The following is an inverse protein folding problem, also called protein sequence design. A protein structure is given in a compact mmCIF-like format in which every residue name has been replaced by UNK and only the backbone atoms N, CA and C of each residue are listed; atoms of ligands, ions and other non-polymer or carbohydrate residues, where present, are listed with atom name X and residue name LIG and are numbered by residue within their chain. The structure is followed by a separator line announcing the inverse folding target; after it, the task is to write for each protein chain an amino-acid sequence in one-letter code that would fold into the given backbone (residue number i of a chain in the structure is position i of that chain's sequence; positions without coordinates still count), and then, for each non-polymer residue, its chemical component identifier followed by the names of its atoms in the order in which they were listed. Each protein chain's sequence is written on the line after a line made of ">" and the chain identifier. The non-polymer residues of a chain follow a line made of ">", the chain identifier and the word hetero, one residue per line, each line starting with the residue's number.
data_IF_595197189526
#
_entry.id   IF_595197189526
#
_cell.length_a   1.000
_cell.length_b   1.000
_cell.length_c   1.000
_cell.angle_alpha   90.00
_cell.angle_beta   90.00
_cell.angle_gamma   90.00
#
_symmetry.space_group_name_H-M   'P 1'
#
loop_
_entity.id
_entity.type
_entity.pdbx_description
1 polymer ?
#
# COMPACT_ATOMS: atom_id res chain seq x y z
N UNK A 1 -13.14 -3.73 -5.93
CA UNK A 1 -12.80 -4.83 -4.66
C UNK A 1 -13.68 -5.83 -4.52
N UNK A 2 -14.96 -6.52 -4.56
CA UNK A 2 -15.82 -7.10 -4.70
C UNK A 2 -15.15 -8.29 -5.08
N UNK A 3 -15.18 -7.94 -6.51
CA UNK A 3 -15.05 -9.15 -7.80
C UNK A 3 -13.93 -9.79 -7.46
N UNK A 4 -12.98 -9.06 -6.72
CA UNK A 4 -11.50 -9.57 -6.47
C UNK A 4 -11.49 -10.43 -5.72
N UNK A 5 -12.42 -10.53 -4.42
CA UNK A 5 -12.15 -11.04 -3.33
C UNK A 5 -12.01 -10.19 -2.14
N UNK A 6 -11.71 -8.91 -2.01
CA UNK A 6 -11.64 -8.06 -0.89
C UNK A 6 -13.34 -8.12 -0.01
N UNK A 7 -13.04 -8.18 1.56
CA UNK A 7 -14.09 -8.87 2.03
C UNK A 7 -15.04 -7.42 2.03
N UNK A 8 -16.16 -7.27 3.05
CA UNK A 8 -17.04 -5.79 2.78
C UNK A 8 -16.53 -5.17 3.99
N UNK A 9 -15.90 -5.44 5.31
CA UNK A 9 -15.00 -5.11 6.56
C UNK A 9 -14.43 -4.26 5.76
N UNK A 10 -13.16 -4.43 4.77
CA UNK A 10 -12.12 -3.77 4.25
C UNK A 10 -12.51 -3.10 3.42
N UNK A 11 -13.61 -3.40 2.48
CA UNK A 11 -14.20 -2.08 1.42
C UNK A 11 -14.54 -0.72 2.49
N UNK A 12 -15.05 -1.29 3.64
CA UNK A 12 -16.21 -0.47 4.31
C UNK A 12 -15.13 0.63 5.29
N UNK A 13 -14.38 0.41 5.38
CA UNK A 13 -13.22 0.55 6.34
C UNK A 13 -12.10 1.70 5.60
N UNK A 14 -11.68 1.39 3.98
CA UNK A 14 -9.99 1.75 4.09
C UNK A 14 -11.27 2.81 2.64
N UNK A 15 -9.80 3.51 2.64
CA UNK A 15 -9.76 4.47 1.40
C UNK A 15 -10.19 3.72 -0.04
N UNK A 16 -10.42 4.26 -1.22
CA UNK A 16 -10.83 3.36 -2.16
C UNK A 16 -9.33 3.73 -2.80
N UNK A 17 -8.32 4.31 -2.51
CA UNK A 17 -7.14 3.94 -3.06
C UNK A 17 -6.48 2.54 -2.75
N UNK A 18 -6.72 2.40 -1.11
CA UNK A 18 -6.24 1.34 -0.69
C UNK A 18 -6.69 -0.06 -1.57
N UNK A 19 -7.69 0.13 -1.54
CA UNK A 19 -8.25 -1.32 -2.77
C UNK A 19 -7.59 -1.36 -4.27
N UNK A 20 -7.36 -0.18 -4.66
CA UNK A 20 -6.60 -0.48 -5.81
C UNK A 20 -5.21 -0.73 -5.55
N UNK A 21 -4.62 -0.64 -4.53
CA UNK A 21 -3.26 -0.66 -4.58
C UNK A 21 -3.20 -2.01 -3.71
N UNK A 22 -4.29 -2.73 -3.35
CA UNK A 22 -4.32 -4.57 -2.99
C UNK A 22 -4.45 -5.02 -4.22
N UNK A 23 -5.39 -5.01 -4.97
CA UNK A 23 -5.74 -5.25 -5.79
C UNK A 23 -4.61 -5.46 -7.01
N UNK A 24 -3.93 -4.57 -7.19
CA UNK A 24 -2.61 -4.45 -7.96
C UNK A 24 -1.95 -5.55 -7.49
N UNK A 25 -1.76 -5.36 -5.91
CA UNK A 25 -0.34 -5.90 -5.28
C UNK A 25 -0.88 -7.75 -5.84
N UNK A 26 -1.52 -7.57 -5.52
CA UNK A 26 -1.99 -9.28 -5.70
C UNK A 26 -1.98 -9.84 -7.20
N UNK A 27 -2.17 -8.69 -8.20
CA UNK A 27 -2.34 -8.97 -9.68
C UNK A 27 -0.69 -9.14 -9.93
N UNK A 28 0.02 -8.26 -9.55
CA UNK A 28 1.45 -8.16 -9.50
C UNK A 28 2.15 -9.45 -8.95
N UNK A 29 2.02 -10.23 -7.57
CA UNK A 29 2.27 -11.10 -6.92
C UNK A 29 1.72 -12.33 -8.36
N UNK A 30 0.96 -12.23 -8.44
CA UNK A 30 -0.17 -13.79 -9.35
C UNK A 30 0.81 -13.81 -10.58
N UNK A 31 1.38 -12.49 -11.53
CA UNK A 31 1.99 -12.33 -12.40
C UNK A 31 3.64 -12.28 -12.39
N UNK A 32 3.85 -12.61 -11.26
CA UNK A 32 4.92 -13.16 -11.37
C UNK A 32 5.27 -14.69 -10.55
N UNK A 33 4.09 -15.08 -10.80
CA UNK A 33 3.88 -16.51 -9.92
C UNK A 33 3.84 -17.00 -9.20
N UNK A 34 3.38 -16.04 -8.20
CA UNK A 34 4.04 -16.29 -6.51
C UNK A 34 2.47 -15.98 -6.17
N UNK A 35 1.71 -17.34 -5.37
CA UNK A 35 -0.43 -17.87 -5.52
C UNK A 35 0.04 -16.99 -3.92
N UNK A 36 0.98 -17.59 -3.12
CA UNK A 36 0.70 -16.93 -1.55
C UNK A 36 2.33 -16.14 -1.43
N UNK A 37 2.21 -14.81 -1.12
CA UNK A 37 3.15 -14.63 -0.31
C UNK A 37 3.94 -14.91 0.47
N UNK A 38 3.59 -15.74 1.04
CA UNK A 38 4.53 -16.48 2.15
C UNK A 38 5.05 -17.47 1.66
N UNK A 39 5.01 -17.71 0.04
CA UNK A 39 6.46 -18.38 -0.15
C UNK A 39 7.36 -17.77 -0.55
N UNK A 40 7.42 -16.26 -0.24
CA UNK A 40 9.03 -15.51 0.26
C UNK A 40 10.23 -15.93 1.02
N UNK A 41 9.11 -16.04 2.16
CA UNK A 41 9.74 -17.15 3.34
C UNK A 41 10.35 -18.32 3.19
N UNK A 42 10.41 -18.94 2.56
CA UNK A 42 11.04 -19.98 1.82
C UNK A 42 12.59 -19.80 1.76
N UNK A 43 12.75 -18.27 1.41
CA UNK A 43 13.53 -18.16 0.03
C UNK A 43 14.49 -16.95 0.65
N UNK A 44 14.02 -15.85 1.53
CA UNK A 44 14.46 -14.53 2.47
C UNK A 44 13.93 -14.41 3.55
N UNK A 45 14.69 -14.00 4.66
CA UNK A 45 14.49 -13.41 5.87
C UNK A 45 13.19 -12.87 5.70
N UNK A 46 12.14 -12.73 6.93
CA UNK A 46 11.22 -11.28 7.15
C UNK A 46 11.56 -10.15 7.43
N UNK A 47 12.45 -9.55 7.70
CA UNK A 47 13.22 -8.56 7.27
C UNK A 47 14.11 -8.16 6.09
N UNK A 48 13.44 -9.27 5.21
CA UNK A 48 14.43 -9.00 3.21
C UNK A 48 13.10 -8.31 2.63
N UNK A 49 11.71 -8.72 2.81
CA UNK A 49 10.73 -8.58 2.11
C UNK A 49 10.52 -6.96 2.34
N UNK A 50 10.62 -5.74 1.74
CA UNK A 50 10.31 -4.63 1.77
C UNK A 50 8.77 -3.94 0.64
N UNK A 51 9.00 -3.02 1.36
CA UNK A 51 7.45 -2.04 0.12
C UNK A 51 8.07 -0.66 0.60
N UNK A 52 8.39 -0.03 -0.89
CA UNK A 52 8.97 0.75 -1.67
C UNK A 52 7.58 1.89 -2.38
N UNK A 53 6.36 1.21 -2.39
CA UNK A 53 5.22 2.07 -3.00
C UNK A 53 4.81 3.61 -2.62
N UNK A 54 4.57 4.20 -3.31
CA UNK A 54 3.70 5.26 -2.48
C UNK A 54 2.89 5.94 -3.23
N UNK A 55 2.78 6.73 -3.00
CA UNK A 55 1.47 8.01 -3.69
C UNK A 55 1.98 9.72 -3.41
N UNK A 56 1.14 9.97 -4.33
CA UNK A 56 1.43 11.78 -4.37
C UNK A 56 0.62 12.62 -3.29
N UNK A 57 -0.93 11.84 -3.60
CA UNK A 57 -1.71 12.83 -2.52
C UNK A 57 -2.38 11.83 -1.42
N UNK A 58 -2.06 10.21 -1.43
CA UNK A 58 -2.66 9.26 -0.44
C UNK A 58 -4.35 8.73 -0.69
N UNK A 59 -5.59 9.41 0.46
CA UNK A 59 -6.54 8.63 0.72
C UNK A 59 -7.32 10.21 0.42
N UNK A 60 -7.58 10.66 -0.60
CA UNK A 60 -8.19 11.50 -1.29
C UNK A 60 -9.54 12.00 -0.71
N UNK A 61 -10.29 10.52 -0.49
CA UNK A 61 -11.59 10.75 -0.14
C UNK A 61 -11.74 10.88 1.30
N UNK A 62 -10.37 9.76 2.47
CA UNK A 62 -10.76 10.10 3.52
C UNK A 62 -10.27 11.84 4.13
N UNK A 63 -9.19 12.48 3.39
CA UNK A 63 -9.20 13.83 3.32
C UNK A 63 -10.33 14.60 3.46
N UNK A 64 -11.50 14.46 2.44
CA UNK A 64 -12.73 15.04 2.27
C UNK A 64 -13.34 14.89 2.95
N UNK A 65 -13.67 13.50 3.86
CA UNK A 65 -14.19 13.26 5.46
C UNK A 65 -13.67 14.02 6.26
N UNK A 66 -12.59 14.14 6.65
CA UNK A 66 -12.31 15.41 7.56
C UNK A 66 -11.97 16.38 7.42
N UNK A 67 -11.58 17.00 6.50
CA UNK A 67 -12.46 18.51 6.30
C UNK A 67 -13.18 18.82 5.92
N UNK A 68 -14.42 18.43 4.98
CA UNK A 68 -15.53 19.21 4.48
C UNK A 68 -16.75 18.24 4.95
N UNK A 69 -16.74 16.79 5.14
CA UNK A 69 -17.97 16.08 5.98
C UNK A 69 -18.14 16.45 7.08
N UNK A 70 -17.10 15.97 7.96
CA UNK A 70 -17.12 16.72 9.24
C UNK A 70 -16.96 18.06 10.11
N UNK A 71 -16.88 19.28 9.03
CA UNK A 71 -17.34 20.14 8.78
C UNK A 71 -18.80 20.25 8.97
N UNK A 72 -19.68 19.64 7.53
CA UNK A 72 -20.94 19.55 7.63
C UNK A 72 -21.65 18.70 8.78
N UNK A 73 -20.96 18.26 9.63
CA UNK A 73 -21.63 17.66 10.76
C UNK A 73 -22.08 15.65 10.06
N UNK A 74 -21.60 15.51 8.94
CA UNK A 74 -21.76 14.33 8.00
C UNK A 74 -21.61 12.88 9.29
N UNK A 75 -22.18 12.28 8.81
CA UNK A 75 -21.40 10.65 10.14
C UNK A 75 -20.08 10.36 9.07
N UNK A 76 -18.81 10.33 9.83
CA UNK A 76 -17.73 9.88 9.27
C UNK A 76 -17.11 8.65 10.41
N UNK A 77 -16.07 7.76 10.16
CA UNK A 77 -15.55 6.84 10.56
C UNK A 77 -14.58 7.57 11.74
N UNK A 78 -14.51 7.33 12.90
CA UNK A 78 -13.43 8.01 14.12
C UNK A 78 -12.35 8.06 13.89
N UNK A 79 -11.34 6.70 13.14
CA UNK A 79 -10.20 6.94 12.63
C UNK A 79 -9.84 7.24 10.98
N UNK A 80 -10.90 8.29 10.34
CA UNK A 80 -10.93 8.56 8.96
C UNK A 80 -8.77 9.01 8.77
N UNK A 81 -8.79 9.72 9.96
CA UNK A 81 -7.30 10.25 9.57
C UNK A 81 -6.03 9.39 9.49
N UNK A 82 -6.17 8.04 9.57
CA UNK A 82 -5.28 7.12 9.41
C UNK A 82 -5.43 6.42 7.79
N UNK A 83 -6.99 6.46 7.19
CA UNK A 83 -7.14 6.03 5.55
C UNK A 83 -6.26 7.51 5.06
N UNK A 84 -6.22 8.76 5.45
CA UNK A 84 -5.56 9.57 4.37
C UNK A 84 -4.11 9.83 4.77
N UNK A 85 -3.37 8.90 5.13
CA UNK A 85 -2.23 8.92 4.99
C UNK A 85 -1.17 8.30 4.28
N UNK A 86 -0.60 8.54 3.20
CA UNK A 86 -0.05 8.39 1.77
C UNK A 86 0.63 6.91 2.44
N UNK A 87 1.17 6.40 3.33
CA UNK A 87 2.12 5.23 3.79
C UNK A 87 0.97 3.89 4.32
N UNK A 88 -0.33 4.39 4.55
CA UNK A 88 -1.41 3.35 5.16
C UNK A 88 -1.49 2.69 4.21
N UNK A 89 -1.70 2.80 2.74
CA UNK A 89 -1.93 1.81 1.57
C UNK A 89 -0.91 1.01 1.96
N UNK A 90 0.09 1.09 1.84
CA UNK A 90 1.78 0.26 2.28
C UNK A 90 1.24 -0.57 3.35
N UNK A 91 0.85 0.01 4.25
CA UNK A 91 0.87 -0.86 5.73
C UNK A 91 -0.44 -1.77 5.81
N UNK A 92 -1.68 -1.60 4.38
CA UNK A 92 -2.96 -2.70 4.62
C UNK A 92 -2.31 -3.76 3.84
N UNK A 93 -1.07 -3.42 2.87
CA UNK A 93 -0.74 -4.42 2.07
C UNK A 93 -0.01 -5.34 2.68
N UNK A 94 0.93 -4.60 4.11
CA UNK A 94 1.35 -5.49 4.80
C UNK A 94 0.76 -6.59 5.88
N UNK A 95 -0.28 -5.63 6.65
CA UNK A 95 -1.02 -6.83 7.01
C UNK A 95 -2.16 -7.82 6.48
N UNK A 96 -2.59 -7.49 5.53
CA UNK A 96 -3.10 -8.41 4.85
C UNK A 96 -2.83 -9.30 4.00
N UNK A 97 -1.76 -9.04 3.17
CA UNK A 97 -0.95 -9.74 2.17
C UNK A 97 0.17 -10.27 2.47
N UNK A 98 1.42 -9.59 3.14
CA UNK A 98 2.39 -9.65 3.21
C UNK A 98 3.02 -10.21 4.31
N UNK A 99 2.97 -9.87 5.40
CA UNK A 99 3.03 -9.46 7.15
C UNK A 99 4.78 -9.73 7.11
N UNK A 100 5.53 -8.72 6.12
CA UNK A 100 6.94 -8.46 6.25
C UNK A 100 7.43 -7.52 7.26
N UNK A 101 8.33 -7.49 7.65
CA UNK A 101 9.30 -6.79 8.57
C UNK A 101 10.71 -6.43 8.35
N UNK A 102 10.52 -6.03 6.69
CA UNK A 102 11.59 -5.71 5.95
C UNK A 102 11.28 -3.76 5.59
N UNK A 103 12.40 -3.35 4.80
CA UNK A 103 12.10 -2.03 5.01
C UNK A 103 10.79 -1.20 4.08
N UNK A 104 10.21 0.06 4.37
CA UNK A 104 8.80 0.31 4.56
C UNK A 104 9.56 1.76 4.36
N UNK A 105 9.73 2.45 2.56
CA UNK A 105 9.99 4.00 2.41
C UNK A 105 8.91 4.08 1.25
N UNK A 106 7.66 5.22 1.56
CA UNK A 106 6.75 5.63 0.82
C UNK A 106 6.96 6.94 0.40
N UNK A 107 7.30 7.22 -0.82
CA UNK A 107 7.91 7.99 -1.75
C UNK A 107 6.92 8.57 -1.76
N UNK A 108 6.89 10.41 -1.91
CA UNK A 108 5.67 11.33 -2.42
C UNK A 108 6.98 11.95 -3.65
N UNK A 109 6.74 12.00 -4.91
CA UNK A 109 7.02 12.39 -5.76
C UNK A 109 6.18 13.25 -7.31
N UNK A 110 5.10 13.69 -6.86
CA UNK A 110 3.68 13.73 -7.49
C UNK A 110 3.89 12.68 -8.67
N UNK A 111 3.37 13.34 -9.65
CA UNK A 111 3.17 12.54 -10.87
C UNK A 111 4.87 11.52 -11.20
N UNK A 112 5.74 12.06 -10.46
CA UNK A 112 7.05 10.95 -10.50
C UNK A 112 7.24 9.70 -9.41
N UNK A 113 6.32 9.96 -8.62
CA UNK A 113 6.20 9.21 -7.47
C UNK A 113 6.66 7.56 -7.89
N UNK A 114 5.81 7.09 -8.92
CA UNK A 114 5.81 5.68 -9.48
C UNK A 114 7.73 5.56 -9.70
N UNK A 115 8.06 6.67 -10.47
CA UNK A 115 10.08 6.15 -10.70
C UNK A 115 10.93 6.21 -9.67
N UNK A 116 10.03 7.04 -8.71
CA UNK A 116 11.15 7.53 -7.55
C UNK A 116 11.10 6.25 -6.30
N UNK A 117 9.97 5.66 -6.57
CA UNK A 117 9.69 4.32 -6.15
C UNK A 117 10.32 3.05 -6.52
N UNK A 118 10.77 3.05 -7.87
CA UNK A 118 11.67 2.10 -8.66
C UNK A 118 13.11 2.57 -8.06
N UNK A 119 13.24 3.68 -8.00
CA UNK A 119 15.16 4.00 -7.17
C UNK A 119 14.73 3.88 -5.75
N UNK A 120 14.06 3.99 -5.40
CA UNK A 120 14.83 3.55 -3.71
C UNK A 120 14.28 2.42 -3.41
N UNK A 121 13.32 1.63 -4.58
CA UNK A 121 13.19 -0.27 -4.00
C UNK A 121 14.82 -0.85 -5.04
N UNK A 122 15.35 -0.45 -6.02
CA UNK A 122 16.83 -0.59 -6.25
C UNK A 122 17.66 -0.64 -5.41
N UNK A 123 18.00 0.62 -5.05
CA UNK A 123 18.81 1.37 -3.58
C UNK A 123 18.56 0.41 -2.40
N UNK A 124 17.44 0.44 -2.25
CA UNK A 124 16.77 -1.15 -0.81
C UNK A 124 17.55 -2.35 -0.95
N UNK A 125 17.77 -2.50 -2.07
CA UNK A 125 18.15 -4.13 -2.62
C UNK A 125 19.70 -3.70 -2.82
N UNK A 126 20.30 -3.15 -3.41
CA UNK A 126 21.64 -2.66 -3.59
C UNK A 126 22.54 -2.26 -2.18
N UNK A 127 21.85 -2.02 -1.59
CA UNK A 127 22.39 -1.36 0.12
C UNK A 127 22.42 -2.80 0.85
N UNK A 128 21.39 -4.14 0.98
CA UNK A 128 21.68 -5.34 1.33
C UNK A 128 20.40 -5.19 2.44
N UNK A 129 19.43 -3.97 2.27
CA UNK A 129 18.41 -4.28 3.42
C UNK A 129 17.15 -4.66 2.91
N UNK A 130 16.90 -5.18 1.78
CA UNK A 130 16.22 -6.24 1.14
C UNK A 130 16.81 -7.15 0.17
N UNK A 131 15.95 -8.53 0.13
CA UNK A 131 16.08 -9.54 -1.27
C UNK A 131 15.28 -9.07 -2.27
N UNK A 132 13.76 -8.29 -2.04
CA UNK A 132 12.58 -7.93 -2.66
C UNK A 132 11.96 -7.22 -2.18
N UNK A 133 11.50 -6.47 -3.15
CA UNK A 133 10.67 -4.90 -2.77
C UNK A 133 9.67 -4.87 -3.44
N UNK A 134 8.28 -4.63 -3.04
CA UNK A 134 7.30 -4.19 -3.69
C UNK A 134 7.55 -2.81 -4.48
N UNK A 135 7.07 -2.59 -5.54
CA UNK A 135 7.48 -0.88 -5.97
C UNK A 135 6.47 -0.76 -7.04
N UNK A 136 6.18 0.63 -7.42
CA UNK A 136 4.96 1.49 -8.16
C UNK A 136 4.80 2.54 -6.95
N UNK A 137 3.39 2.99 -7.54
CA UNK A 137 2.34 3.99 -6.92
C UNK A 137 0.64 4.18 -7.23
N UNK A 138 0.22 4.81 -6.48
CA UNK A 138 -1.64 5.16 -6.77
C UNK A 138 -1.75 6.22 -6.32
N UNK A 139 -2.79 6.43 -6.88
CA UNK A 139 -3.39 7.69 -6.14
C UNK A 139 -4.90 7.84 -7.38
N UNK A 140 -6.18 8.32 -6.49
CA UNK A 140 -7.53 8.44 -6.95
C UNK A 140 -7.72 9.61 -7.58
#
# INVERSE_FOLDING_TARGET
>A
AHRYGVSDEIISQVDPVTLYALVSTVEALVSSGITDPYEFYKYVHVSELGNCSGSGMGGLSALRGMFKDRFTDKPVQSDILQESFINTMTAWINMLLLSASGPVKTPVGACATAIESVDIGIETILSKKAKVVIVGAYDD
#
